data_IF_651432142206
#
_entry.id   IF_651432142206
#
_cell.length_a   1.000
_cell.length_b   1.000
_cell.length_c   1.000
_cell.angle_alpha   90.00
_cell.angle_beta   90.00
_cell.angle_gamma   90.00
#
_symmetry.space_group_name_H-M   'P 1'
#
loop_
_entity.id
_entity.type
_entity.pdbx_description
1 polymer ?
#
# COMPACT_ATOMS: atom_id res chain seq x y z
N UNK A 1 10.17 18.26 -0.67
CA UNK A 1 9.86 18.51 -2.39
C UNK A 1 8.67 17.62 -2.00
N UNK A 2 7.87 18.11 -3.32
CA UNK A 2 6.66 17.32 -3.60
C UNK A 2 6.59 17.17 -5.58
N UNK A 3 6.37 16.09 -5.85
CA UNK A 3 6.19 16.21 -6.86
C UNK A 3 4.44 15.44 -7.51
N UNK A 4 3.25 16.24 -7.78
CA UNK A 4 2.55 16.05 -8.77
C UNK A 4 2.11 14.92 -9.51
N UNK A 5 3.72 15.41 -10.33
CA UNK A 5 3.31 13.86 -11.48
C UNK A 5 3.96 12.59 -10.88
N UNK A 6 4.42 12.33 -9.89
CA UNK A 6 4.86 11.24 -9.89
C UNK A 6 3.56 10.70 -8.29
N UNK A 7 3.33 11.86 -7.80
CA UNK A 7 2.37 11.65 -6.80
C UNK A 7 3.10 11.04 -5.14
N UNK A 8 4.32 11.41 -4.75
CA UNK A 8 4.86 11.44 -3.82
C UNK A 8 5.07 12.85 -2.74
N UNK A 9 5.62 12.73 -1.63
CA UNK A 9 5.94 13.68 -0.77
C UNK A 9 7.39 13.14 -0.27
N UNK A 10 8.61 13.62 -0.48
CA UNK A 10 9.87 13.96 0.26
C UNK A 10 9.90 14.46 1.39
N UNK A 11 10.13 13.89 2.23
CA UNK A 11 10.47 14.93 4.29
C UNK A 11 12.28 14.70 3.75
N UNK A 12 12.53 15.93 3.21
CA UNK A 12 13.92 15.61 3.40
C UNK A 12 14.78 16.52 4.88
N UNK A 13 14.78 15.39 5.94
CA UNK A 13 15.88 15.78 7.37
C UNK A 13 17.04 16.24 6.74
N UNK A 14 17.12 16.96 6.87
CA UNK A 14 18.48 17.39 7.02
C UNK A 14 19.85 16.47 7.96
N UNK A 15 20.70 16.41 6.72
CA UNK A 15 22.24 15.72 6.65
C UNK A 15 21.84 14.24 6.00
N UNK A 16 20.50 13.96 5.47
CA UNK A 16 20.36 11.98 5.38
C UNK A 16 20.52 12.09 3.73
N UNK A 17 21.48 13.16 2.76
CA UNK A 17 21.59 12.97 1.71
C UNK A 17 20.29 13.18 0.24
N UNK A 18 19.63 14.44 1.43
CA UNK A 18 18.27 14.71 0.88
C UNK A 18 18.25 15.74 -0.44
N UNK A 19 19.70 16.21 -0.16
CA UNK A 19 19.98 16.88 -1.66
C UNK A 19 20.06 16.04 -2.98
N UNK A 20 21.18 14.98 -2.97
CA UNK A 20 21.22 13.68 -4.10
C UNK A 20 19.88 13.66 -4.64
N UNK A 21 18.93 12.90 -3.12
CA UNK A 21 17.56 12.38 -3.84
C UNK A 21 16.88 13.86 -4.42
N UNK A 22 17.19 14.98 -3.77
CA UNK A 22 16.02 15.86 -4.76
C UNK A 22 16.76 16.22 -5.81
N UNK A 23 17.83 15.64 -6.34
CA UNK A 23 18.67 16.24 -7.85
C UNK A 23 18.22 14.66 -8.53
N UNK A 24 18.43 13.67 -7.99
CA UNK A 24 18.07 12.66 -8.42
C UNK A 24 16.38 12.57 -9.09
N UNK A 25 15.64 13.00 -8.64
CA UNK A 25 13.71 12.61 -8.50
C UNK A 25 13.34 14.04 -9.22
N UNK A 26 14.17 15.15 -9.18
CA UNK A 26 13.46 16.30 -9.47
C UNK A 26 13.14 16.18 -11.31
N UNK A 27 11.75 16.99 -11.54
CA UNK A 27 11.11 16.76 -12.95
C UNK A 27 10.44 18.62 -12.77
N UNK A 28 9.88 18.87 -14.23
CA UNK A 28 9.11 20.10 -14.02
C UNK A 28 8.13 20.21 -12.80
N UNK A 29 7.50 19.39 -12.27
CA UNK A 29 6.38 19.00 -11.57
C UNK A 29 6.16 19.15 -10.05
N UNK A 30 8.20 19.10 -9.51
CA UNK A 30 8.13 19.29 -8.16
C UNK A 30 8.52 20.72 -7.80
N UNK A 31 8.14 21.00 -6.63
CA UNK A 31 7.51 21.84 -5.85
C UNK A 31 8.54 21.74 -4.74
N UNK A 32 8.81 22.82 -3.83
CA UNK A 32 9.54 23.16 -2.25
C UNK A 32 10.86 22.31 -2.82
N UNK A 33 12.13 22.89 -3.55
CA UNK A 33 13.01 22.99 -4.16
C UNK A 33 14.59 23.36 -3.44
N UNK A 34 15.08 22.56 -3.20
CA UNK A 34 16.00 23.06 -2.14
C UNK A 34 16.62 24.48 -2.09
N UNK A 35 16.66 25.04 -0.86
CA UNK A 35 16.82 26.20 -1.05
C UNK A 35 15.79 27.70 -1.45
N UNK A 36 14.54 27.00 -1.36
CA UNK A 36 13.41 27.68 -1.85
C UNK A 36 12.70 28.13 -0.16
N UNK A 37 12.83 29.60 -0.27
CA UNK A 37 11.87 30.53 0.95
C UNK A 37 10.58 30.37 0.18
N UNK A 38 9.78 30.72 1.43
CA UNK A 38 8.28 31.64 1.23
C UNK A 38 8.36 32.22 2.48
N UNK A 39 8.68 33.42 2.81
CA UNK A 39 8.49 33.83 4.31
C UNK A 39 7.20 34.48 4.23
N UNK A 40 6.25 34.34 3.24
CA UNK A 40 4.77 34.51 3.60
C UNK A 40 3.92 33.47 4.37
N UNK A 41 4.18 32.23 4.23
CA UNK A 41 3.81 31.39 4.74
C UNK A 41 4.53 30.02 5.64
N UNK A 42 5.49 30.56 5.72
CA UNK A 42 6.79 29.61 6.39
C UNK A 42 7.87 30.28 6.69
N UNK A 43 7.43 30.97 8.33
CA UNK A 43 8.83 31.90 8.65
C UNK A 43 9.82 30.74 9.22
N UNK A 44 10.90 31.39 8.77
CA UNK A 44 12.39 30.84 9.52
C UNK A 44 12.62 29.32 9.10
N UNK A 45 12.09 28.80 8.00
CA UNK A 45 12.52 27.39 7.39
C UNK A 45 12.72 27.39 6.48
N UNK A 46 13.52 26.21 5.29
CA UNK A 46 13.75 26.22 4.52
C UNK A 46 12.68 25.03 3.51
N UNK A 47 12.08 25.82 2.67
CA UNK A 47 10.82 25.21 2.12
C UNK A 47 10.98 23.89 2.37
N UNK A 48 12.30 22.97 1.76
CA UNK A 48 12.44 21.62 1.84
C UNK A 48 13.01 21.06 3.19
N UNK A 49 13.23 21.99 4.42
CA UNK A 49 12.95 21.01 5.51
C UNK A 49 12.12 21.21 6.29
N UNK A 50 11.07 21.30 5.62
CA UNK A 50 9.51 21.14 6.54
C UNK A 50 9.08 19.57 7.08
N UNK A 51 8.91 19.78 8.48
CA UNK A 51 8.25 18.33 9.09
C UNK A 51 6.92 17.96 7.81
N UNK A 52 6.67 16.43 8.01
CA UNK A 52 4.70 16.51 7.95
C UNK A 52 4.17 16.97 8.41
N UNK A 53 4.41 17.88 9.48
CA UNK A 53 2.83 18.39 10.34
C UNK A 53 3.12 19.81 9.88
N UNK A 54 4.16 20.51 9.94
CA UNK A 54 4.47 21.70 9.06
C UNK A 54 3.70 21.49 7.97
N UNK A 55 3.81 20.49 6.68
CA UNK A 55 3.57 20.67 5.60
C UNK A 55 1.62 20.72 5.72
N UNK A 56 1.16 20.19 6.72
CA UNK A 56 -0.27 20.18 6.90
C UNK A 56 -0.66 22.05 7.29
N UNK A 57 0.06 22.05 8.50
CA UNK A 57 -0.04 23.77 9.37
C UNK A 57 0.14 24.49 8.38
N UNK A 58 0.64 24.53 7.31
CA UNK A 58 0.89 25.51 6.56
C UNK A 58 0.04 25.54 5.32
N UNK A 59 -0.35 24.34 4.78
CA UNK A 59 -1.92 23.97 3.81
C UNK A 59 -1.15 24.17 2.77
N UNK A 60 0.21 23.87 3.09
CA UNK A 60 0.95 23.32 1.09
C UNK A 60 0.33 22.27 0.44
N UNK A 61 -0.21 21.23 0.98
CA UNK A 61 -1.08 20.38 0.18
C UNK A 61 -2.71 20.34 1.33
N UNK A 62 -3.31 19.63 0.21
CA UNK A 62 -4.61 19.16 0.90
C UNK A 62 -4.42 17.85 1.56
N UNK A 63 -5.67 17.90 2.41
CA UNK A 63 -5.93 16.60 3.29
C UNK A 63 -5.98 15.17 1.83
N UNK A 64 -6.42 15.51 0.95
CA UNK A 64 -6.68 14.21 -0.18
C UNK A 64 -5.17 13.77 -0.83
N UNK A 65 -4.34 14.80 -1.22
CA UNK A 65 -2.88 14.94 -1.67
C UNK A 65 -2.15 14.32 -0.39
N UNK A 66 -2.14 15.11 0.70
CA UNK A 66 -1.37 14.43 1.92
C UNK A 66 -1.36 12.68 1.93
N UNK A 67 -3.08 12.87 2.24
CA UNK A 67 -3.23 11.01 2.30
C UNK A 67 -2.98 10.09 1.19
N UNK A 68 -3.12 10.63 -0.11
CA UNK A 68 -3.05 9.45 -1.35
C UNK A 68 -1.76 9.71 -1.95
N UNK A 69 -1.19 10.38 -1.57
CA UNK A 69 0.66 10.42 -1.82
C UNK A 69 1.13 9.91 -1.42
N UNK A 70 2.44 9.56 -1.52
CA UNK A 70 3.80 8.53 -1.20
C UNK A 70 4.37 9.39 -0.65
N UNK A 71 4.97 9.11 0.80
CA UNK A 71 5.24 9.68 1.88
C UNK A 71 6.72 8.90 1.97
N UNK A 72 8.28 9.45 1.65
CA UNK A 72 8.93 9.06 2.19
C UNK A 72 9.98 9.78 2.91
N UNK A 73 11.11 9.53 3.62
CA UNK A 73 12.11 10.24 3.82
C UNK A 73 13.19 9.29 4.83
N UNK A 74 14.52 9.64 4.48
CA UNK A 74 16.07 8.97 5.18
C UNK A 74 16.65 9.81 6.42
N UNK A 75 16.14 8.23 6.96
CA UNK A 75 17.17 8.67 8.09
C UNK A 75 18.56 8.22 8.42
N UNK A 76 19.37 8.89 9.39
CA UNK A 76 20.75 8.64 9.62
C UNK A 76 20.92 8.44 10.89
N UNK A 77 22.57 7.50 10.86
CA UNK A 77 22.67 7.57 12.79
C UNK A 77 22.86 8.55 13.34
N UNK A 78 21.97 8.95 14.67
CA UNK A 78 22.51 10.32 15.00
C UNK A 78 23.57 10.63 15.59
N UNK A 79 24.34 10.28 15.93
CA UNK A 79 25.60 10.35 16.37
C UNK A 79 26.64 10.86 14.75
N UNK A 80 26.15 10.06 13.79
CA UNK A 80 27.17 10.67 12.57
C UNK A 80 26.02 11.84 11.76
N UNK A 81 24.89 11.83 12.21
CA UNK A 81 23.80 13.14 11.38
C UNK A 81 24.60 14.65 12.54
N UNK A 82 25.10 14.33 13.29
CA UNK A 82 25.30 15.09 14.09
C UNK A 82 26.73 15.53 14.23
N UNK A 83 27.52 15.18 14.04
CA UNK A 83 28.91 15.47 13.63
C UNK A 83 28.74 15.99 11.57
N UNK A 84 27.89 15.47 11.34
CA UNK A 84 27.58 15.81 9.79
C UNK A 84 27.01 17.60 9.69
N UNK A 85 25.84 17.53 10.97
CA UNK A 85 25.94 18.81 11.11
C UNK A 85 26.51 20.10 12.07
N UNK A 86 27.20 20.06 12.38
CA UNK A 86 28.13 20.84 12.88
C UNK A 86 29.54 21.01 11.80
N UNK A 87 29.60 20.59 11.02
CA UNK A 87 30.46 20.55 9.67
C UNK A 87 29.80 20.68 9.12
N UNK A 88 28.08 21.08 8.73
CA UNK A 88 27.98 21.53 7.79
C UNK A 88 27.83 23.15 7.33
N UNK A 89 28.08 23.94 6.25
CA UNK A 89 28.82 24.76 5.73
C UNK A 89 27.68 26.04 6.16
N UNK A 90 26.42 25.56 5.77
CA UNK A 90 25.19 26.36 6.27
C UNK A 90 25.31 26.84 7.77
N UNK A 91 25.62 25.46 8.28
CA UNK A 91 25.97 26.25 10.29
C UNK A 91 26.99 26.70 10.69
N UNK A 92 27.87 26.97 9.85
CA UNK A 92 28.92 27.23 10.39
C UNK A 92 28.97 29.08 11.22
N UNK A 93 28.10 29.79 10.83
CA UNK A 93 27.59 30.91 11.57
C UNK A 93 27.64 30.56 13.08
N UNK A 94 26.79 29.32 13.49
CA UNK A 94 26.14 28.76 14.65
C UNK A 94 27.31 28.11 15.43
N UNK A 95 28.47 27.57 15.10
CA UNK A 95 30.08 27.30 15.43
C UNK A 95 31.05 27.75 14.93
N UNK A 96 30.77 29.13 15.04
CA UNK A 96 32.28 30.29 14.91
C UNK A 96 33.11 30.12 15.87
N UNK A 97 34.04 29.84 15.95
CA UNK A 97 35.61 30.21 16.83
C UNK A 97 35.43 28.96 17.99
N UNK A 98 34.55 27.93 17.61
CA UNK A 98 34.59 26.43 18.70
C UNK A 98 35.15 25.66 18.07
N UNK A 99 35.99 25.09 19.08
CA UNK A 99 36.34 23.40 18.88
C UNK A 99 35.31 22.23 18.40
N UNK A 100 35.64 21.10 18.10
CA UNK A 100 34.40 20.34 17.93
C UNK A 100 33.71 19.97 18.89
N UNK A 101 34.48 19.82 19.77
CA UNK A 101 33.37 19.35 21.50
C UNK A 101 32.56 20.41 21.51
N UNK A 102 32.79 21.56 21.62
CA UNK A 102 32.42 22.87 21.86
C UNK A 102 31.05 22.99 21.14
N UNK A 103 31.59 22.75 19.49
CA UNK A 103 30.31 22.60 18.74
C UNK A 103 28.75 21.22 18.86
N UNK A 104 29.46 20.28 19.63
CA UNK A 104 28.94 19.26 19.62
C UNK A 104 27.61 19.39 21.00
N UNK A 105 28.16 20.32 22.17
CA UNK A 105 27.89 20.38 22.89
C UNK A 105 26.40 21.49 22.65
N UNK A 106 27.31 22.70 21.88
CA UNK A 106 26.35 23.49 21.69
C UNK A 106 25.19 23.29 20.30
N UNK A 107 25.58 22.65 19.55
CA UNK A 107 24.13 21.50 18.73
C UNK A 107 22.92 20.85 19.60
N UNK A 108 23.69 20.06 20.67
CA UNK A 108 23.20 19.62 21.53
C UNK A 108 21.78 20.09 22.30
N UNK A 109 22.73 21.65 22.93
CA UNK A 109 21.78 22.81 23.56
C UNK A 109 20.56 23.12 22.57
N UNK A 110 20.99 23.46 21.75
CA UNK A 110 20.04 24.14 20.29
C UNK A 110 19.25 22.90 19.75
N UNK A 111 19.49 21.63 20.04
CA UNK A 111 18.37 20.57 19.96
C UNK A 111 17.34 20.66 20.66
N UNK A 112 17.75 21.15 21.68
CA UNK A 112 16.52 20.99 22.89
C UNK A 112 15.59 22.27 23.31
N UNK A 113 15.96 23.42 22.00
CA UNK A 113 14.76 24.38 22.42
C UNK A 113 14.08 24.42 21.25
N UNK A 114 13.64 23.11 21.34
CA UNK A 114 12.22 22.77 20.20
C UNK A 114 11.85 22.81 18.89
N UNK A 115 12.79 23.62 18.09
CA UNK A 115 12.94 23.79 16.49
C UNK A 115 13.85 24.03 16.19
N UNK A 116 15.32 23.92 16.50
CA UNK A 116 16.40 23.56 16.13
C UNK A 116 17.05 25.39 15.38
N UNK A 117 17.56 24.96 14.78
CA UNK A 117 17.63 26.03 13.62
C UNK A 117 17.36 25.80 11.64
N UNK A 118 16.18 26.46 11.89
CA UNK A 118 15.35 26.35 9.89
C UNK A 118 15.47 24.60 10.09
N UNK A 119 14.82 23.88 11.30
CA UNK A 119 14.80 22.32 11.33
C UNK A 119 16.40 21.46 11.06
N UNK A 120 17.23 22.44 11.35
CA UNK A 120 18.82 21.22 11.33
C UNK A 120 18.54 21.45 12.58
N UNK A 121 19.64 20.14 13.44
CA UNK A 121 19.48 19.13 14.99
C UNK A 121 17.99 19.72 15.34
N UNK A 122 17.14 19.48 15.09
CA UNK A 122 15.84 18.66 15.24
C UNK A 122 15.87 17.22 15.14
N UNK A 123 15.12 16.73 15.80
CA UNK A 123 15.17 15.01 16.32
C UNK A 123 14.28 14.25 14.71
N UNK A 124 14.72 13.34 14.39
CA UNK A 124 14.39 13.21 13.11
C UNK A 124 12.97 12.31 12.95
N UNK A 125 12.71 11.66 13.98
CA UNK A 125 11.34 10.85 14.48
C UNK A 125 10.58 11.95 14.58
N UNK A 126 10.29 13.66 14.70
CA UNK A 126 9.42 14.61 14.84
C UNK A 126 9.15 14.99 13.35
N UNK A 127 9.76 14.60 12.43
CA UNK A 127 9.51 14.99 10.77
C UNK A 127 8.51 14.01 10.47
N UNK A 128 8.27 12.83 10.95
CA UNK A 128 7.73 11.47 10.70
C UNK A 128 5.99 11.36 10.41
N UNK A 129 5.55 12.12 11.29
CA UNK A 129 4.30 12.02 11.31
C UNK A 129 3.29 13.83 12.06
N UNK A 130 2.31 13.37 11.16
CA UNK A 130 1.16 14.49 11.59
C UNK A 130 -0.06 14.42 11.70
N UNK A 131 -1.28 14.52 12.44
CA UNK A 131 -2.97 14.10 12.35
C UNK A 131 -2.68 13.11 12.24
N UNK A 132 -2.35 11.31 12.72
CA UNK A 132 -2.59 10.35 12.02
C UNK A 132 -2.27 9.76 10.93
N UNK A 133 -1.52 11.04 9.77
CA UNK A 133 -0.57 10.16 8.62
C UNK A 133 1.20 9.78 9.29
N UNK A 134 1.30 9.13 8.43
CA UNK A 134 2.35 8.51 8.95
C UNK A 134 3.34 8.08 7.37
N UNK A 135 4.52 8.52 7.31
CA UNK A 135 5.32 7.97 6.32
C UNK A 135 5.14 6.38 5.55
N UNK A 136 5.39 6.06 4.34
CA UNK A 136 5.10 5.27 3.66
C UNK A 136 6.43 4.28 3.59
N UNK A 137 7.02 5.12 3.30
CA UNK A 137 8.91 4.54 3.52
C UNK A 137 10.02 5.60 4.54
N UNK A 138 10.66 4.82 4.89
CA UNK A 138 11.92 4.96 6.13
C UNK A 138 13.03 4.25 5.61
N UNK A 139 13.89 5.37 4.80
CA UNK A 139 14.98 4.99 4.04
C UNK A 139 16.00 4.87 5.20
N UNK A 140 17.28 4.28 5.20
CA UNK A 140 18.60 4.50 6.04
C UNK A 140 19.48 4.73 5.49
N UNK A 141 20.44 6.22 5.59
CA UNK A 141 21.37 6.46 5.16
C UNK A 141 22.57 5.63 4.57
N UNK A 142 22.86 4.67 5.53
CA UNK A 142 23.75 3.77 6.04
C UNK A 142 23.49 2.75 4.71
N UNK A 143 22.37 2.46 4.16
CA UNK A 143 21.58 1.90 3.23
C UNK A 143 21.50 2.74 1.94
N UNK A 144 22.01 3.87 1.72
CA UNK A 144 21.52 5.02 0.92
C UNK A 144 21.05 4.38 -0.72
N UNK A 145 21.76 3.72 -1.24
CA UNK A 145 21.55 3.84 -2.66
C UNK A 145 20.44 2.32 -2.66
N UNK A 146 20.74 1.23 -1.86
CA UNK A 146 19.95 0.26 -1.70
C UNK A 146 18.86 0.60 -1.86
N UNK A 147 18.04 1.86 -0.78
CA UNK A 147 17.13 1.91 -0.32
C UNK A 147 16.32 3.02 -1.07
N UNK A 148 17.56 4.12 -1.49
CA UNK A 148 17.14 4.72 -2.79
C UNK A 148 16.62 4.22 -4.48
N UNK A 149 17.12 2.96 -4.81
CA UNK A 149 16.90 2.34 -5.81
C UNK A 149 15.72 1.69 -5.36
N UNK A 150 15.13 1.32 -4.35
CA UNK A 150 14.07 0.77 -4.09
C UNK A 150 12.58 1.81 -3.94
N UNK A 151 13.20 2.97 -3.48
CA UNK A 151 12.11 3.94 -4.15
C UNK A 151 11.98 4.24 -5.42
N UNK A 152 13.22 4.41 -6.53
CA UNK A 152 12.89 4.39 -7.60
C UNK A 152 12.11 3.17 -8.23
N UNK A 153 12.25 1.70 -8.01
CA UNK A 153 11.60 1.24 -8.32
C UNK A 153 10.12 1.26 -7.90
N UNK A 154 9.62 1.70 -6.53
CA UNK A 154 8.62 2.08 -5.62
C UNK A 154 7.43 3.43 -6.68
N UNK A 155 8.53 3.89 -7.56
CA UNK A 155 8.10 5.38 -8.26
C UNK A 155 7.94 5.11 -9.56
N UNK A 156 8.13 4.14 -10.19
CA UNK A 156 8.51 3.78 -11.76
C UNK A 156 9.49 4.36 -12.36
N UNK A 157 10.94 4.45 -11.58
CA UNK A 157 12.12 5.41 -11.90
C UNK A 157 13.00 5.21 -12.15
N UNK A 158 13.37 5.64 -13.42
CA UNK A 158 14.82 4.71 -13.71
C UNK A 158 15.85 6.16 -13.85
N UNK A 159 16.23 6.25 -12.53
CA UNK A 159 17.19 7.39 -12.20
C UNK A 159 18.78 6.91 -11.16
N UNK A 160 19.53 7.36 -11.27
CA UNK A 160 20.47 7.13 -10.76
C UNK A 160 21.09 8.27 -9.38
N UNK A 161 21.41 8.06 -8.45
CA UNK A 161 21.90 8.65 -7.14
C UNK A 161 23.20 9.51 -7.27
N UNK A 162 23.12 10.80 -7.60
CA UNK A 162 24.46 11.51 -7.99
C UNK A 162 25.11 11.66 -6.54
N UNK A 163 26.28 11.41 -6.41
CA UNK A 163 27.27 11.66 -5.33
C UNK A 163 27.37 12.79 -4.58
N UNK A 164 26.52 13.65 -4.42
CA UNK A 164 26.43 14.74 -3.93
C UNK A 164 27.65 15.34 -2.36
N UNK A 165 27.99 16.25 -2.20
CA UNK A 165 28.22 16.80 -0.58
C UNK A 165 28.59 15.75 0.17
N UNK A 166 29.77 15.31 -0.52
CA UNK A 166 30.24 14.21 0.05
C UNK A 166 31.53 14.57 1.15
N UNK A 167 31.01 14.29 2.40
CA UNK A 167 31.14 14.76 3.85
C UNK A 167 32.59 14.46 3.50
N UNK A 168 33.90 15.45 4.25
CA UNK A 168 35.48 15.44 4.22
C UNK A 168 35.72 15.34 5.72
N UNK A 169 35.07 14.42 6.57
CA UNK A 169 35.83 14.40 7.85
C UNK A 169 36.15 13.29 7.95
N UNK A 170 36.53 12.77 9.63
CA UNK A 170 36.72 11.57 9.68
C UNK A 170 35.46 10.76 10.04
N UNK A 171 35.58 9.41 10.41
CA UNK A 171 34.71 8.51 11.27
C UNK A 171 33.95 9.31 12.19
N UNK A 172 32.87 9.09 12.64
CA UNK A 172 31.92 10.23 13.41
C UNK A 172 32.49 9.77 14.71
N UNK A 173 32.86 8.50 15.27
CA UNK A 173 33.25 8.26 17.06
C UNK A 173 34.45 8.92 16.87
N UNK A 174 35.62 9.62 15.77
CA UNK A 174 36.76 10.03 16.40
C UNK A 174 36.58 11.54 16.86
N UNK A 175 35.08 11.78 16.81
CA UNK A 175 34.73 13.14 17.14
C UNK A 175 34.32 13.37 18.53
N UNK A 176 33.67 12.14 19.18
CA UNK A 176 33.00 12.15 20.52
C UNK A 176 33.94 11.37 21.61
N UNK A 177 34.39 12.24 22.40
CA UNK A 177 34.71 11.51 24.03
C UNK A 177 33.11 10.73 24.65
N UNK A 178 33.48 10.33 26.13
CA UNK A 178 32.44 9.73 26.92
C UNK A 178 31.31 10.75 27.15
N UNK A 179 31.32 11.92 27.75
CA UNK A 179 30.96 12.99 27.94
C UNK A 179 30.17 13.27 26.68
N UNK A 180 31.04 13.75 25.42
CA UNK A 180 29.66 14.20 24.29
C UNK A 180 29.51 13.29 23.66
N UNK A 181 29.63 11.81 23.80
CA UNK A 181 28.60 11.13 23.25
C UNK A 181 27.10 10.93 24.33
N UNK A 182 27.78 10.38 25.36
CA UNK A 182 26.55 10.38 26.73
C UNK A 182 25.63 11.63 26.47
N UNK A 183 25.75 12.76 26.13
CA UNK A 183 25.06 14.09 25.86
C UNK A 183 24.14 14.07 24.54
N UNK A 184 25.09 13.26 23.52
CA UNK A 184 24.20 13.07 22.28
C UNK A 184 23.43 12.09 22.16
N UNK A 185 23.45 10.72 22.96
CA UNK A 185 22.68 10.05 23.25
C UNK A 185 21.16 10.97 24.44
N UNK A 186 21.76 11.09 25.41
CA UNK A 186 20.53 11.69 25.90
C UNK A 186 20.00 12.74 24.96
N UNK A 187 20.46 13.44 24.20
CA UNK A 187 19.55 14.41 23.41
C UNK A 187 18.90 14.16 22.14
N UNK A 188 19.33 12.80 21.74
CA UNK A 188 19.04 12.08 20.60
C UNK A 188 17.74 10.61 21.04
N UNK A 189 18.07 10.46 22.13
CA UNK A 189 17.49 9.20 22.61
C UNK A 189 16.12 9.15 21.93
N UNK A 190 15.12 9.70 20.58
CA UNK A 190 13.98 9.19 20.87
C UNK A 190 13.90 8.66 19.69
N UNK A 191 15.49 9.42 18.58
CA UNK A 191 15.49 8.75 17.49
C UNK A 191 16.58 7.70 17.51
N UNK A 192 17.01 7.40 18.81
CA UNK A 192 18.08 6.20 19.03
C UNK A 192 17.00 4.97 19.46
N UNK A 193 15.86 5.70 19.73
CA UNK A 193 15.00 4.46 20.23
C UNK A 193 13.83 4.16 19.02
N UNK A 194 13.63 4.94 18.23
CA UNK A 194 12.65 4.80 17.57
C UNK A 194 13.00 3.70 16.17
N UNK A 195 14.29 4.39 15.88
CA UNK A 195 15.11 3.87 14.78
C UNK A 195 16.23 2.33 14.95
N UNK A 196 16.05 2.12 16.59
CA UNK A 196 16.95 0.83 16.61
C UNK A 196 18.40 1.36 16.81
N UNK A 197 18.95 2.96 16.67
CA UNK A 197 20.53 2.89 16.64
C UNK A 197 21.30 2.35 17.63
N UNK A 198 22.68 1.48 17.13
CA UNK A 198 23.28 1.81 18.26
C UNK A 198 24.88 2.57 17.91
N UNK A 199 25.66 3.35 18.87
CA UNK A 199 27.25 3.51 18.84
C UNK A 199 27.68 2.51 18.58
N UNK A 200 27.91 2.53 17.17
CA UNK A 200 29.11 1.93 16.78
C UNK A 200 30.45 1.93 16.97
N UNK A 201 31.21 0.75 17.65
CA UNK A 201 32.62 1.02 17.88
C UNK A 201 33.55 1.10 17.05
N UNK A 202 34.43 2.24 16.82
CA UNK A 202 35.56 2.49 15.80
C UNK A 202 36.06 0.93 15.47
N UNK A 203 35.83 0.06 14.50
CA UNK A 203 35.85 -0.84 13.85
C UNK A 203 36.13 -0.93 11.95
N UNK A 204 37.23 -1.48 11.56
CA UNK A 204 37.10 -1.20 10.46
C UNK A 204 36.75 -2.66 9.67
N UNK A 205 35.31 -2.70 9.97
CA UNK A 205 34.54 -3.81 9.60
C UNK A 205 33.25 -3.54 9.17
N UNK A 206 32.20 -3.63 8.47
CA UNK A 206 31.01 -3.48 7.75
C UNK A 206 30.03 -4.67 9.31
N UNK A 207 29.46 -3.96 9.83
CA UNK A 207 28.65 -5.08 10.69
C UNK A 207 27.70 -5.35 9.93
N UNK A 208 27.17 -6.55 9.78
CA UNK A 208 25.79 -7.23 9.57
C UNK A 208 25.04 -7.12 10.82
N UNK A 209 23.48 -7.09 10.89
CA UNK A 209 22.53 -6.79 11.79
C UNK A 209 21.90 -6.10 11.88
N UNK A 210 20.21 -5.70 11.12
CA UNK A 210 19.31 -6.82 11.77
C UNK A 210 17.50 -6.28 11.05
N UNK A 211 17.01 -7.23 10.42
CA UNK A 211 15.84 -7.06 9.89
C UNK A 211 15.18 -5.77 10.33
N UNK A 212 14.63 -4.49 9.22
CA UNK A 212 13.92 -3.73 10.03
C UNK A 212 12.54 -4.16 9.65
N UNK A 213 11.23 -3.56 10.22
CA UNK A 213 10.05 -3.43 9.59
C UNK A 213 9.61 -4.25 8.28
N UNK A 214 8.45 -4.73 8.18
CA UNK A 214 8.27 -5.60 6.55
C UNK A 214 8.26 -4.19 5.44
N UNK A 215 8.69 -4.28 5.00
CA UNK A 215 8.96 -3.81 3.35
C UNK A 215 7.36 -3.73 2.72
N UNK A 216 7.59 -2.43 2.64
CA UNK A 216 5.69 -1.64 1.83
C UNK A 216 6.58 -2.23 0.28
N UNK A 217 5.75 -3.18 -0.21
CA UNK A 217 6.48 -3.88 -1.51
C UNK A 217 6.39 -3.19 -2.65
N UNK A 218 5.77 -2.35 -2.76
CA UNK A 218 4.97 -1.90 -4.45
C UNK A 218 5.11 -0.56 -4.77
N UNK A 219 5.60 -0.17 -5.97
CA UNK A 219 5.65 0.99 -6.28
C UNK A 219 4.18 1.43 -6.90
N UNK A 220 3.64 3.21 -6.55
CA UNK A 220 2.46 3.67 -6.87
C UNK A 220 2.35 3.68 -8.53
N UNK A 221 3.36 3.47 -9.30
CA UNK A 221 3.24 3.35 -10.63
C UNK A 221 2.43 1.97 -11.15
N UNK A 222 2.67 1.13 -10.66
CA UNK A 222 2.50 -0.54 -11.23
C UNK A 222 1.64 -0.77 -10.69
N UNK A 223 0.10 -0.36 -10.99
CA UNK A 223 -1.12 -1.10 -11.21
C UNK A 223 -1.16 -2.22 -12.51
N UNK A 224 -0.11 -2.86 -12.25
CA UNK A 224 0.62 -3.61 -13.64
C UNK A 224 0.17 -5.34 -12.64
N UNK A 225 0.43 -5.44 -11.56
CA UNK A 225 0.12 -6.37 -10.32
C UNK A 225 -1.04 -7.35 -10.83
N UNK A 226 -0.58 -8.19 -11.20
CA UNK A 226 -1.33 -9.64 -10.56
C UNK A 226 -1.96 -9.28 -9.01
N UNK A 227 -3.02 -8.87 -9.16
CA UNK A 227 -4.01 -8.79 -8.65
C UNK A 227 -4.35 -10.20 -7.25
N UNK A 228 -4.00 -10.50 -6.49
CA UNK A 228 -4.16 -12.03 -5.75
C UNK A 228 -5.30 -11.66 -4.88
N UNK A 229 -5.78 -13.02 -4.90
CA UNK A 229 -6.49 -13.40 -3.52
C UNK A 229 -5.68 -14.73 -3.20
N UNK A 230 -5.97 -15.15 -2.27
CA UNK A 230 -5.81 -16.76 -1.26
C UNK A 230 -6.79 -17.44 -0.98
N UNK A 231 -6.79 -18.50 -1.75
CA UNK A 231 -8.03 -19.19 -1.16
C UNK A 231 -7.01 -20.78 -0.57
N UNK A 232 -7.68 -21.22 0.46
CA UNK A 232 -7.45 -22.29 1.36
C UNK A 232 -8.13 -23.53 0.86
N UNK A 233 -8.21 -24.50 0.39
CA UNK A 233 -8.88 -25.24 -0.04
C UNK A 233 -9.06 -26.31 1.46
N UNK A 234 -10.54 -26.59 1.87
CA UNK A 234 -11.39 -27.06 2.82
C UNK A 234 -12.20 -28.07 2.30
N UNK A 235 -12.05 -28.70 1.44
CA UNK A 235 -12.41 -29.89 0.63
C UNK A 235 -11.87 -30.41 -0.09
N UNK A 236 -12.03 -31.25 -0.84
CA UNK A 236 -11.25 -31.97 -1.72
C UNK A 236 -11.92 -33.23 -2.57
N UNK A 237 -12.34 -32.68 -3.65
CA UNK A 237 -11.96 -31.49 -4.95
C UNK A 237 -12.40 -30.61 -3.99
N UNK A 238 -12.42 -29.54 -4.20
CA UNK A 238 -12.58 -27.87 -3.93
C UNK A 238 -13.17 -27.59 -5.56
N UNK A 239 -14.13 -26.56 -5.23
CA UNK A 239 -14.60 -26.35 -6.50
C UNK A 239 -13.48 -25.49 -7.45
N UNK A 240 -13.84 -25.54 -8.93
CA UNK A 240 -12.88 -25.31 -9.95
C UNK A 240 -12.65 -23.12 -9.85
N UNK A 241 -11.50 -23.25 -9.54
CA UNK A 241 -11.33 -21.27 -9.04
C UNK A 241 -9.79 -20.93 -10.48
N UNK A 242 -10.31 -20.35 -10.89
CA UNK A 242 -9.57 -19.77 -11.74
C UNK A 242 -9.47 -18.12 -12.50
N UNK A 243 -8.92 -17.47 -13.20
CA UNK A 243 -8.64 -16.26 -12.90
C UNK A 243 -9.60 -16.14 -14.47
N UNK A 244 -10.70 -15.07 -14.54
CA UNK A 244 -11.53 -14.53 -15.66
C UNK A 244 -10.68 -14.68 -16.84
N UNK A 245 -9.58 -14.04 -17.58
CA UNK A 245 -8.57 -13.69 -18.47
C UNK A 245 -8.29 -15.13 -19.49
N UNK A 246 -8.47 -16.42 -18.20
CA UNK A 246 -8.05 -17.70 -18.91
C UNK A 246 -8.63 -17.92 -19.93
N UNK A 247 -10.21 -17.50 -20.13
CA UNK A 247 -10.88 -18.32 -20.87
C UNK A 247 -11.13 -17.90 -22.30
N UNK A 248 -10.77 -16.00 -22.46
CA UNK A 248 -10.63 -16.12 -23.88
C UNK A 248 -9.83 -16.64 -24.54
N UNK A 249 -8.92 -17.63 -24.34
CA UNK A 249 -8.05 -18.36 -25.25
C UNK A 249 -8.71 -19.29 -26.21
N UNK A 250 -10.21 -19.65 -25.74
CA UNK A 250 -10.76 -20.69 -26.19
C UNK A 250 -12.28 -20.26 -27.15
N UNK A 251 -12.23 -20.34 -28.45
CA UNK A 251 -13.82 -19.93 -29.24
C UNK A 251 -14.45 -20.58 -28.30
N UNK A 252 -15.53 -19.82 -27.86
CA UNK A 252 -16.94 -20.17 -27.86
C UNK A 252 -17.65 -20.57 -28.77
N UNK A 253 -18.76 -21.38 -27.81
CA UNK A 253 -19.30 -22.62 -29.04
C UNK A 253 -20.61 -20.98 -30.16
N UNK A 254 -20.28 -21.53 -30.96
CA UNK A 254 -21.01 -20.27 -32.02
C UNK A 254 -22.36 -20.06 -31.96
N UNK A 255 -23.28 -20.05 -31.06
CA UNK A 255 -25.04 -20.18 -30.07
C UNK A 255 -24.86 -18.97 -29.83
N UNK A 256 -24.44 -17.82 -29.18
CA UNK A 256 -24.84 -16.82 -29.14
C UNK A 256 -23.83 -15.55 -29.67
N UNK A 257 -24.67 -14.04 -29.95
CA UNK A 257 -23.72 -13.23 -30.51
C UNK A 257 -23.05 -12.86 -28.98
N UNK A 258 -21.82 -12.78 -28.76
CA UNK A 258 -21.25 -12.66 -27.47
C UNK A 258 -21.26 -11.16 -27.26
N UNK A 259 -22.26 -10.36 -26.62
CA UNK A 259 -22.34 -8.90 -26.41
C UNK A 259 -20.41 -8.60 -26.19
N UNK A 260 -20.25 -9.42 -25.52
CA UNK A 260 -18.49 -9.20 -25.23
C UNK A 260 -17.64 -8.78 -26.50
N UNK A 261 -17.98 -9.51 -27.18
CA UNK A 261 -17.33 -9.25 -29.18
C UNK A 261 -17.50 -7.66 -29.52
N UNK A 262 -18.39 -6.95 -29.21
CA UNK A 262 -18.95 -6.24 -30.03
C UNK A 262 -18.70 -4.53 -29.09
N UNK A 263 -18.40 -4.84 -27.98
CA UNK A 263 -18.20 -3.67 -26.95
C UNK A 263 -17.24 -4.03 -26.28
N UNK A 264 -15.41 -3.19 -26.49
CA UNK A 264 -14.43 -3.85 -25.49
C UNK A 264 -14.59 -3.32 -24.22
N UNK A 265 -15.68 -2.57 -23.64
CA UNK A 265 -15.88 -2.47 -22.45
C UNK A 265 -16.38 -3.26 -21.38
N UNK A 266 -17.61 -4.00 -22.30
CA UNK A 266 -17.83 -5.69 -21.95
C UNK A 266 -16.94 -6.42 -21.73
N UNK A 267 -16.27 -6.33 -22.43
CA UNK A 267 -14.97 -7.20 -22.59
C UNK A 267 -14.25 -7.24 -21.46
N UNK A 268 -13.83 -6.28 -21.34
CA UNK A 268 -12.62 -5.92 -20.41
C UNK A 268 -13.22 -6.40 -18.94
N UNK A 269 -14.49 -5.95 -18.48
CA UNK A 269 -15.17 -6.39 -17.66
C UNK A 269 -15.32 -7.72 -17.20
N UNK A 270 -15.82 -8.35 -18.22
CA UNK A 270 -15.31 -10.06 -18.19
C UNK A 270 -14.54 -10.63 -17.91
N UNK A 271 -13.06 -10.16 -18.05
CA UNK A 271 -12.15 -10.55 -18.12
C UNK A 271 -11.00 -10.25 -17.08
N UNK A 272 -12.19 -9.69 -15.74
CA UNK A 272 -11.36 -9.02 -14.78
C UNK A 272 -11.84 -10.51 -13.42
N UNK A 273 -11.17 -10.39 -12.45
CA UNK A 273 -11.30 -11.36 -11.51
C UNK A 273 -11.08 -12.53 -11.25
N UNK A 274 -11.70 -13.24 -10.65
CA UNK A 274 -11.58 -14.74 -10.54
C UNK A 274 -12.88 -15.97 -10.83
N UNK A 275 -12.98 -16.86 -11.67
CA UNK A 275 -14.59 -16.95 -11.47
C UNK A 275 -14.36 -18.62 -10.78
N UNK A 276 -15.56 -18.78 -10.03
CA UNK A 276 -16.01 -20.28 -9.68
C UNK A 276 -16.46 -20.97 -10.42
N UNK A 277 -16.39 -22.28 -10.64
CA UNK A 277 -17.31 -22.80 -11.86
C UNK A 277 -17.68 -24.28 -11.17
N UNK A 278 -19.17 -24.36 -11.86
CA UNK A 278 -19.55 -25.63 -11.48
C UNK A 278 -18.83 -26.88 -11.83
N UNK A 279 -18.43 -28.07 -10.28
CA UNK A 279 -17.68 -28.64 -11.17
C UNK A 279 -18.71 -29.87 -11.52
N UNK A 280 -19.64 -29.92 -11.80
CA UNK A 280 -20.61 -30.97 -12.34
C UNK A 280 -21.96 -30.41 -12.52
N UNK A 281 -22.53 -30.76 -13.57
CA UNK A 281 -23.84 -30.11 -13.82
C UNK A 281 -25.14 -30.56 -12.98
N UNK A 282 -26.15 -29.17 -12.80
CA UNK A 282 -27.33 -29.71 -12.11
C UNK A 282 -28.07 -29.34 -12.51
N UNK A 283 -29.65 -29.27 -12.43
CA UNK A 283 -30.83 -28.33 -12.17
C UNK A 283 -31.15 -28.30 -11.03
N UNK A 284 -31.86 -27.05 -10.72
CA UNK A 284 -32.26 -26.66 -9.78
C UNK A 284 -33.94 -26.01 -9.78
N UNK A 285 -34.99 -26.49 -9.47
CA UNK A 285 -36.27 -26.39 -9.23
C UNK A 285 -37.07 -25.72 -8.07
N UNK A 286 -37.50 -24.42 -8.01
CA UNK A 286 -38.07 -23.79 -7.12
C UNK A 286 -39.56 -24.20 -7.06
N UNK A 287 -40.40 -24.33 -6.21
CA UNK A 287 -42.05 -24.45 -6.19
C UNK A 287 -42.54 -23.29 -5.76
N UNK A 288 -41.84 -22.04 -5.05
CA UNK A 288 -42.31 -21.44 -4.93
C UNK A 288 -42.96 -21.24 -3.22
N UNK A 289 -42.70 -22.16 -2.91
CA UNK A 289 -42.48 -22.04 -1.31
C UNK A 289 -41.39 -21.35 -0.46
N UNK A 290 -41.67 -20.99 0.97
CA UNK A 290 -40.85 -20.76 1.81
C UNK A 290 -39.72 -21.53 2.35
N UNK A 291 -39.91 -22.89 2.30
CA UNK A 291 -38.74 -23.51 3.11
C UNK A 291 -37.78 -24.35 2.63
N UNK A 292 -36.99 -24.56 2.63
CA UNK A 292 -35.10 -25.00 1.94
C UNK A 292 -35.71 -26.22 1.18
N UNK A 293 -36.61 -27.42 1.60
CA UNK A 293 -36.99 -28.20 0.37
C UNK A 293 -38.23 -28.02 -0.26
N UNK A 294 -38.19 -27.23 -0.98
CA UNK A 294 -39.18 -26.30 -1.47
C UNK A 294 -38.32 -25.87 -3.04
N UNK A 295 -37.10 -26.37 -2.74
CA UNK A 295 -35.93 -26.21 -3.73
C UNK A 295 -35.73 -27.66 -4.22
N UNK A 296 -36.27 -27.76 -5.00
CA UNK A 296 -35.16 -29.27 -5.76
C UNK A 296 -33.87 -29.31 -6.88
N UNK A 297 -32.79 -29.78 -6.24
CA UNK A 297 -31.71 -29.91 -6.82
C UNK A 297 -31.38 -31.57 -7.54
N UNK A 298 -31.07 -31.35 -8.47
CA UNK A 298 -30.92 -32.81 -9.21
C UNK A 298 -29.62 -32.93 -10.04
N UNK A 299 -28.52 -33.16 -9.57
CA UNK A 299 -27.19 -33.45 -10.04
C UNK A 299 -27.31 -34.33 -12.02
N UNK A 300 -26.59 -34.11 -13.06
CA UNK A 300 -26.84 -34.17 -13.89
C UNK A 300 -25.63 -36.00 -13.96
N UNK A 301 -26.19 -37.21 -13.72
CA UNK A 301 -25.49 -38.24 -13.50
C UNK A 301 -24.35 -38.56 -12.77
N UNK A 302 -24.08 -37.33 -11.59
CA UNK A 302 -23.10 -38.05 -10.20
C UNK A 302 -23.79 -38.23 -9.47
N UNK A 303 -22.79 -38.38 -8.50
CA UNK A 303 -22.90 -39.14 -7.14
C UNK A 303 -23.69 -37.96 -6.33
N UNK A 304 -24.45 -38.36 -5.20
CA UNK A 304 -25.23 -36.69 -4.27
C UNK A 304 -23.66 -36.02 -3.73
N UNK A 305 -23.11 -36.82 -3.45
CA UNK A 305 -21.98 -36.02 -3.02
C UNK A 305 -21.23 -35.39 -3.84
N UNK A 306 -20.56 -35.55 -5.05
CA UNK A 306 -20.73 -33.81 -6.50
C UNK A 306 -21.44 -32.74 -6.46
N UNK A 307 -22.92 -32.79 -5.94
CA UNK A 307 -23.40 -31.64 -5.08
C UNK A 307 -23.07 -30.81 -4.37
N UNK A 308 -22.35 -31.13 -3.08
CA UNK A 308 -21.99 -30.50 -1.84
C UNK A 308 -22.02 -29.26 -1.86
N UNK A 309 -21.57 -28.27 -3.22
CA UNK A 309 -20.73 -27.18 -3.55
C UNK A 309 -22.39 -26.22 -3.61
N UNK A 310 -23.61 -27.04 -3.73
CA UNK A 310 -24.74 -26.29 -3.79
C UNK A 310 -25.72 -26.86 -3.20
N UNK A 311 -26.44 -25.77 -2.69
CA UNK A 311 -27.75 -26.18 -1.47
C UNK A 311 -28.62 -25.20 -1.41
N UNK A 312 -29.46 -25.69 -0.87
CA UNK A 312 -30.98 -25.25 -0.39
C UNK A 312 -31.08 -25.68 1.45
N UNK A 313 -30.71 -24.70 2.03
CA UNK A 313 -31.31 -24.64 3.58
C UNK A 313 -31.98 -23.33 4.05
N UNK A 314 -31.54 -21.84 3.31
CA UNK A 314 -31.95 -20.85 3.79
C UNK A 314 -33.57 -20.49 3.53
N UNK A 315 -33.94 -21.24 2.81
CA UNK A 315 -35.03 -21.13 2.53
C UNK A 315 -35.67 -20.09 1.43
N UNK A 316 -36.84 -19.85 1.19
CA UNK A 316 -37.35 -18.77 0.17
C UNK A 316 -36.84 -18.44 -1.29
N UNK A 317 -36.39 -19.62 -1.66
CA UNK A 317 -36.00 -19.65 -3.02
C UNK A 317 -34.98 -19.11 -3.10
N UNK A 318 -33.64 -19.15 -2.37
CA UNK A 318 -32.49 -18.67 -1.82
C UNK A 318 -31.46 -20.37 -2.47
N UNK A 319 -30.72 -20.20 -3.27
CA UNK A 319 -29.78 -21.78 -3.73
C UNK A 319 -28.68 -20.87 -3.08
N UNK A 320 -28.02 -21.92 -2.89
CA UNK A 320 -26.50 -21.04 -2.01
C UNK A 320 -25.56 -22.26 -2.46
N UNK A 321 -24.58 -21.22 -2.84
CA UNK A 321 -23.34 -22.34 -3.67
C UNK A 321 -21.85 -22.23 -2.01
N UNK A 322 -21.40 -23.20 -1.85
CA UNK A 322 -20.13 -23.42 -1.10
C UNK A 322 -18.97 -23.77 -2.11
N UNK A 323 -18.04 -22.78 -1.67
CA UNK A 323 -16.93 -23.08 -3.15
C UNK A 323 -16.03 -23.60 -2.07
N UNK A 324 -15.67 -24.33 -1.10
CA UNK A 324 -14.90 -25.01 -0.63
C UNK A 324 -13.93 -24.40 0.24
N UNK A 325 -13.64 -22.94 0.46
CA UNK A 325 -12.60 -22.05 0.11
C UNK A 325 -12.63 -21.41 1.48
N UNK A 326 -11.61 -20.99 2.20
CA UNK A 326 -11.42 -19.91 2.76
C UNK A 326 -10.49 -18.79 2.46
N UNK A 327 -10.67 -17.74 1.74
CA UNK A 327 -10.41 -16.47 1.09
C UNK A 327 -9.55 -15.85 2.54
N UNK A 328 -8.10 -14.97 1.47
CA UNK A 328 -7.66 -14.23 2.53
C UNK A 328 -7.51 -13.14 1.37
N UNK A 329 -7.66 -11.96 2.02
CA UNK A 329 -7.24 -10.02 0.67
C UNK A 329 -6.19 -9.74 1.68
N UNK A 330 -5.59 -8.73 1.67
CA UNK A 330 -4.68 -7.79 1.45
C UNK A 330 -6.08 -6.77 2.26
N UNK A 331 -4.91 -5.78 3.21
CA UNK A 331 -5.74 -4.95 4.09
C UNK A 331 -6.50 -4.08 3.66
N UNK A 332 -5.95 -3.63 2.29
CA UNK A 332 -6.91 -2.69 1.73
C UNK A 332 -8.27 -2.82 1.01
N UNK A 333 -8.31 -4.27 1.05
CA UNK A 333 -9.59 -4.96 0.22
C UNK A 333 -10.26 -5.45 0.49
N UNK A 334 -11.68 -5.55 0.30
CA UNK A 334 -12.80 -6.37 0.52
C UNK A 334 -13.00 -7.45 -0.70
N UNK A 335 -13.49 -8.72 -0.21
CA UNK A 335 -13.59 -9.38 -1.75
C UNK A 335 -15.34 -8.92 -2.10
N UNK A 336 -15.57 -8.51 -3.08
CA UNK A 336 -16.77 -8.05 -3.80
C UNK A 336 -16.91 -10.02 -4.57
N UNK A 337 -17.95 -10.57 -3.99
CA UNK A 337 -18.14 -11.50 -4.59
C UNK A 337 -20.02 -11.53 -5.04
N UNK A 338 -19.80 -12.05 -6.23
CA UNK A 338 -20.85 -11.48 -7.09
C UNK A 338 -21.07 -12.50 -8.08
N UNK A 339 -22.65 -12.62 -8.78
CA UNK A 339 -22.42 -13.21 -9.72
C UNK A 339 -21.63 -13.37 -11.27
N UNK A 340 -22.08 -14.03 -12.23
CA UNK A 340 -20.81 -13.71 -13.31
C UNK A 340 -21.37 -12.09 -14.34
N UNK A 341 -20.28 -11.51 -14.60
CA UNK A 341 -20.05 -10.69 -15.45
C UNK A 341 -20.79 -10.79 -16.81
N UNK A 342 -21.70 -10.18 -17.00
CA UNK A 342 -22.56 -10.26 -18.53
C UNK A 342 -23.09 -11.90 -18.75
N UNK A 343 -23.10 -12.29 -17.87
CA UNK A 343 -23.47 -13.70 -18.29
C UNK A 343 -25.11 -13.67 -17.15
N UNK A 344 -26.09 -13.21 -17.64
CA UNK A 344 -27.63 -13.36 -17.14
C UNK A 344 -28.14 -14.81 -16.88
N UNK A 345 -28.80 -15.28 -15.73
CA UNK A 345 -29.22 -16.64 -15.74
C UNK A 345 -30.89 -16.61 -15.44
N UNK A 346 -31.59 -17.04 -16.70
CA UNK A 346 -32.60 -16.80 -16.73
C UNK A 346 -33.43 -17.33 -15.50
N UNK A 347 -34.24 -16.92 -14.61
CA UNK A 347 -35.20 -17.73 -13.38
C UNK A 347 -34.37 -17.47 -12.08
N UNK A 348 -33.05 -16.77 -12.29
CA UNK A 348 -31.77 -16.91 -11.13
C UNK A 348 -31.34 -15.62 -10.76
N UNK A 349 -31.26 -15.01 -10.38
CA UNK A 349 -30.45 -13.57 -9.63
C UNK A 349 -29.58 -14.15 -8.52
N UNK A 350 -28.08 -13.56 -9.22
CA UNK A 350 -26.88 -13.42 -8.09
C UNK A 350 -27.04 -12.32 -7.19
N UNK A 351 -27.39 -12.39 -5.92
CA UNK A 351 -26.87 -11.84 -5.12
C UNK A 351 -25.54 -11.68 -5.14
N UNK A 352 -25.09 -10.19 -4.32
CA UNK A 352 -23.32 -9.49 -4.37
C UNK A 352 -23.60 -9.20 -2.80
N UNK A 353 -22.49 -9.75 -2.58
CA UNK A 353 -21.85 -9.13 -1.44
C UNK A 353 -20.41 -8.70 -0.96
N UNK A 354 -20.09 -8.01 -0.05
CA UNK A 354 -18.37 -7.36 -0.02
C UNK A 354 -18.00 -8.06 1.69
N UNK A 355 -17.23 -8.79 1.29
CA UNK A 355 -16.70 -9.46 2.54
C UNK A 355 -15.07 -9.09 3.18
N UNK A 356 -14.98 -8.90 4.29
CA UNK A 356 -13.60 -8.50 5.01
C UNK A 356 -13.06 -9.24 5.27
N UNK A 357 -12.25 -9.99 4.24
CA UNK A 357 -11.33 -10.99 4.76
C UNK A 357 -9.93 -11.17 5.00
N UNK A 358 -9.59 -9.94 5.59
CA UNK A 358 -7.96 -9.03 5.14
C UNK A 358 -7.37 -9.56 6.67
N UNK A 359 -8.30 -9.79 7.96
CA UNK A 359 -8.09 -9.59 9.14
C UNK A 359 -7.47 -11.03 9.52
N UNK A 360 -8.69 -11.90 8.96
CA UNK A 360 -8.47 -13.63 8.89
C UNK A 360 -9.01 -13.91 7.81
N UNK A 361 -8.37 -15.50 7.46
CA UNK A 361 -9.17 -16.14 6.30
C UNK A 361 -10.37 -16.52 6.63
N UNK A 362 -11.75 -16.38 5.73
CA UNK A 362 -12.92 -16.90 6.16
C UNK A 362 -13.62 -17.45 5.05
N UNK A 363 -14.50 -18.49 5.48
CA UNK A 363 -15.30 -18.96 4.33
C UNK A 363 -16.00 -17.98 3.92
N UNK A 364 -16.71 -18.47 2.43
CA UNK A 364 -18.03 -17.29 1.86
C UNK A 364 -19.13 -18.42 1.19
N UNK A 365 -20.12 -17.71 1.62
CA UNK A 365 -21.37 -18.12 0.78
C UNK A 365 -22.08 -17.33 -0.59
N UNK A 366 -22.43 -18.23 -1.58
CA UNK A 366 -22.78 -17.34 -2.75
C UNK A 366 -24.08 -17.60 -2.80
N UNK A 367 -24.89 -16.34 -3.15
CA UNK A 367 -26.28 -16.82 -2.47
C UNK A 367 -27.01 -16.64 -4.27
N UNK A 368 -28.01 -16.82 -4.90
CA UNK A 368 -28.39 -17.05 -5.89
C UNK A 368 -30.10 -16.94 -5.07
N UNK A 369 -30.89 -16.04 -5.86
CA UNK A 369 -32.28 -16.32 -5.90
C UNK A 369 -33.01 -16.23 -6.84
N UNK A 370 -34.01 -17.38 -6.62
CA UNK A 370 -35.10 -17.81 -7.78
C UNK A 370 -36.03 -16.67 -8.33
N UNK A 371 -36.02 -15.94 -9.60
CA UNK A 371 -37.31 -14.78 -9.48
C UNK A 371 -38.47 -15.50 -10.25
N UNK A 372 -38.98 -16.59 -10.46
CA UNK A 372 -39.94 -17.21 -10.51
C UNK A 372 -40.22 -18.29 -9.68
N UNK A 373 -41.24 -18.75 -9.68
CA UNK A 373 -41.86 -20.67 -9.15
C UNK A 373 -41.66 -21.58 -9.99
N UNK A 374 -41.28 -22.49 -9.60
CA UNK A 374 -41.73 -23.96 -11.29
C UNK A 374 -40.72 -23.68 -12.75
N UNK A 375 -39.69 -22.65 -12.63
CA UNK A 375 -38.58 -22.62 -13.84
C UNK A 375 -37.41 -23.48 -13.04
N UNK A 376 -37.08 -24.42 -14.11
CA UNK A 376 -36.02 -25.45 -13.88
C UNK A 376 -34.68 -24.22 -14.74
N UNK A 377 -33.80 -23.97 -13.80
CA UNK A 377 -32.20 -23.66 -14.11
C UNK A 377 -31.26 -24.29 -14.24
N UNK A 378 -30.66 -24.85 -15.37
CA UNK A 378 -29.93 -25.09 -15.44
C UNK A 378 -28.34 -25.23 -15.31
N UNK A 379 -27.58 -25.53 -15.16
CA UNK A 379 -26.02 -25.25 -14.73
C UNK A 379 -25.21 -25.94 -15.63
N UNK A 380 -24.28 -26.29 -16.44
CA UNK A 380 -23.46 -26.96 -17.25
C UNK A 380 -22.10 -26.91 -16.28
N UNK A 381 -21.53 -28.31 -16.31
CA UNK A 381 -19.95 -28.27 -16.03
C UNK A 381 -19.24 -27.40 -16.27
N UNK A 382 -18.24 -26.99 -15.71
CA UNK A 382 -17.50 -26.03 -15.62
C UNK A 382 -18.13 -24.40 -16.12
N UNK A 383 -19.51 -23.90 -16.07
CA UNK A 383 -20.63 -23.04 -16.10
C UNK A 383 -19.84 -22.04 -14.69
N UNK A 384 -19.55 -20.75 -15.17
CA UNK A 384 -19.52 -19.95 -14.09
C UNK A 384 -20.80 -19.80 -13.41
N UNK A 385 -20.10 -19.92 -12.38
CA UNK A 385 -21.92 -19.26 -11.07
C UNK A 385 -21.60 -18.44 -10.28
N UNK A 386 -20.11 -17.87 -9.45
CA UNK A 386 -19.60 -16.54 -8.96
C UNK A 386 -18.43 -15.79 -9.59
N UNK A 387 -18.28 -14.44 -9.46
CA UNK A 387 -17.27 -13.92 -10.11
C UNK A 387 -16.30 -13.41 -8.70
N UNK A 388 -15.45 -13.37 -8.18
CA UNK A 388 -14.68 -12.72 -7.64
C UNK A 388 -13.65 -11.51 -7.70
N UNK A 389 -14.12 -10.26 -7.21
CA UNK A 389 -13.71 -9.49 -7.35
C UNK A 389 -12.62 -8.71 -6.08
N UNK A 390 -11.61 -7.95 -6.45
CA UNK A 390 -11.26 -6.59 -5.42
C UNK A 390 -12.03 -5.94 -5.16
N UNK A 391 -12.43 -4.89 -3.94
CA UNK A 391 -13.36 -3.75 -3.80
C UNK A 391 -12.43 -3.23 -2.93
N UNK A 392 -12.05 -1.90 -3.27
CA UNK A 392 -11.22 -0.97 -2.44
C UNK A 392 -11.92 -0.52 -0.92
N UNK A 393 -11.46 -0.66 -0.06
CA UNK A 393 -12.10 0.22 1.39
C UNK A 393 -12.46 1.42 1.49
N UNK A 394 -11.02 1.62 0.73
CA UNK A 394 -11.07 3.51 0.96
C UNK A 394 -11.06 4.15 -0.11
N UNK A 395 -12.00 5.57 0.20
CA UNK A 395 -12.42 6.26 -1.38
C UNK A 395 -13.85 6.56 -1.60
N UNK A 396 -14.66 5.92 -1.13
CA UNK A 396 -16.52 6.11 -1.21
C UNK A 396 -16.76 7.13 -0.20
N UNK A 397 -15.83 7.94 0.52
CA UNK A 397 -16.95 8.99 1.64
C UNK A 397 -16.76 10.12 0.73
N UNK A 398 -16.45 10.32 -0.11
CA UNK A 398 -15.99 11.70 -1.10
C UNK A 398 -16.52 11.30 -2.22
N UNK A 399 -17.41 10.42 -2.61
CA UNK A 399 -18.32 10.59 -3.90
C UNK A 399 -19.41 11.68 -3.90
N UNK A 400 -18.80 12.91 -4.99
CA UNK A 400 -19.52 13.75 -5.79
C UNK A 400 -20.13 13.53 -7.40
N UNK A 401 -21.48 13.79 -7.42
CA UNK A 401 -22.35 13.98 -8.92
C UNK A 401 -22.10 14.53 -9.22
N UNK A 402 -21.57 15.35 -10.11
CA UNK A 402 -21.90 16.87 -11.33
C UNK A 402 -22.90 16.60 -12.07
N UNK A 403 -24.30 16.59 -12.40
CA UNK A 403 -25.14 16.43 -13.11
C UNK A 403 -25.23 17.84 -14.13
N UNK A 404 -24.57 17.82 -15.40
CA UNK A 404 -24.40 18.95 -16.13
C UNK A 404 -25.44 19.03 -17.54
#
# INVERSE_FOLDING_TARGET
MISHQHRFIFIHIPKTAGTSIETALRDESCRLLPGEWDHSRVPHTPLNHLTLQELVDYGLLTPAQLKSYFKFCFVRNPWDRLVSEIFCPWMAPWFKDMTVDQRLRRACELAATSQGIGNHLRLQHDFLSADGLQMDFIGRFEHLEADFNRICRLLGLEVNLPHLNRSAHRSYQAYYDAETQALATATYRPDIEAFQYKFEAATGARVDVQKSPRPVDKPVRELGEKRKITAYPLVDPAVPLRPAAEEWSQPGPKSTPNLNYANPDLAGAARSGWQLRCPVAFSATWNGGPKAEDIEIRPAGAAPAATAFVQSHLGQGRLTFYPGYQFKTEAEHLLWVRGPINAPKDGLYPLESLVDASLLPCAIAIHWQFTHPHQTVHFAAGEPFATLLLHAKTGQENMSVEMI
#
